data_IF_362775618138
#
_entry.id   IF_362775618138
#
_cell.length_a   1.000
_cell.length_b   1.000
_cell.length_c   1.000
_cell.angle_alpha   90.00
_cell.angle_beta   90.00
_cell.angle_gamma   90.00
#
_symmetry.space_group_name_H-M   'P 1'
#
loop_
_entity.id
_entity.type
_entity.pdbx_description
1 polymer ?
#
# COMPACT_ATOMS: atom_id res chain seq x y z
N UNK A 1 -10.88 10.27 -12.39
CA UNK A 1 -8.81 10.69 -11.69
C UNK A 1 -8.83 9.88 -10.78
N UNK A 2 -8.08 9.20 -10.00
CA UNK A 2 -7.53 8.85 -8.54
C UNK A 2 -6.44 9.63 -8.17
N UNK A 3 -6.40 9.86 -7.14
CA UNK A 3 -5.22 10.72 -6.31
C UNK A 3 -4.80 10.03 -5.20
N UNK A 4 -2.95 9.53 -4.89
CA UNK A 4 -2.96 8.62 -4.17
C UNK A 4 -2.67 7.53 -5.01
N UNK A 5 -1.78 6.39 -4.48
CA UNK A 5 -1.07 5.22 -4.90
C UNK A 5 -0.96 4.35 -3.84
N UNK A 6 -1.27 4.99 -3.03
CA UNK A 6 -1.08 3.82 -1.55
C UNK A 6 -2.46 2.51 -2.12
N UNK A 7 -2.69 2.03 -0.84
CA UNK A 7 -3.53 0.81 -0.54
C UNK A 7 -4.81 0.92 -1.03
N UNK A 8 -5.55 1.90 -0.32
CA UNK A 8 -6.86 2.16 -1.06
C UNK A 8 -6.70 2.64 -2.51
N UNK A 9 -5.64 3.82 -2.89
CA UNK A 9 -5.58 4.14 -4.08
C UNK A 9 -5.77 2.90 -5.33
N UNK A 10 -4.59 1.93 -5.27
CA UNK A 10 -4.60 0.69 -5.89
C UNK A 10 -6.06 -0.08 -6.05
N UNK A 11 -6.52 0.01 -4.86
CA UNK A 11 -7.67 -0.76 -5.02
C UNK A 11 -8.98 0.17 -5.63
N UNK A 12 -9.04 1.42 -5.41
CA UNK A 12 -10.10 2.06 -6.39
C UNK A 12 -9.67 1.98 -7.79
N UNK A 13 -7.97 1.98 -8.00
CA UNK A 13 -7.35 1.38 -9.66
C UNK A 13 -8.23 0.33 -10.09
N UNK A 14 -7.65 -0.65 -9.37
CA UNK A 14 -8.38 -1.69 -9.89
C UNK A 14 -10.01 -1.80 -10.08
N UNK A 15 -10.96 -1.22 -9.24
CA UNK A 15 -12.06 -1.49 -9.31
C UNK A 15 -12.50 -0.40 -11.04
N UNK A 16 -11.70 0.74 -10.80
CA UNK A 16 -12.32 0.98 -11.95
C UNK A 16 -11.27 0.76 -13.19
N UNK A 17 -10.97 -0.10 -13.68
CA UNK A 17 -10.10 -0.58 -14.45
C UNK A 17 -10.92 -2.09 -14.60
N UNK A 18 -11.60 -3.01 -13.67
CA UNK A 18 -12.18 -3.95 -13.59
C UNK A 18 -13.74 -3.56 -14.37
N UNK A 19 -14.04 -2.56 -14.18
CA UNK A 19 -15.22 -1.66 -14.71
C UNK A 19 -14.91 -1.16 -16.25
N UNK A 20 -13.70 -1.57 -16.74
CA UNK A 20 -13.47 -0.64 -18.27
C UNK A 20 -13.59 0.79 -18.31
N UNK A 21 -13.46 1.33 -17.07
CA UNK A 21 -13.26 3.06 -17.14
C UNK A 21 -11.93 3.39 -17.28
N UNK A 22 -11.57 4.26 -18.03
CA UNK A 22 -10.60 5.35 -18.48
C UNK A 22 -10.09 5.77 -17.21
N UNK A 23 -9.02 5.21 -16.34
CA UNK A 23 -8.74 6.10 -15.66
C UNK A 23 -7.35 6.46 -15.31
N UNK A 24 -6.91 7.07 -15.10
CA UNK A 24 -5.80 8.26 -14.59
C UNK A 24 -5.17 7.91 -12.89
N UNK A 25 -4.52 7.71 -12.48
CA UNK A 25 -3.94 7.87 -11.01
C UNK A 25 -2.64 8.50 -10.50
N UNK A 26 -3.06 9.79 -9.64
CA UNK A 26 -2.18 10.48 -9.74
C UNK A 26 -1.14 10.37 -8.46
N UNK A 27 0.01 9.82 -8.59
CA UNK A 27 1.12 9.86 -7.24
C UNK A 27 2.28 10.97 -6.88
N UNK A 28 2.26 11.64 -5.95
CA UNK A 28 2.61 12.28 -5.62
C UNK A 28 4.51 11.96 -5.69
N UNK A 29 4.55 10.94 -5.32
CA UNK A 29 5.97 10.10 -4.89
C UNK A 29 6.25 9.19 -6.86
N UNK A 30 7.63 8.85 -6.57
CA UNK A 30 8.40 7.95 -7.81
C UNK A 30 7.68 6.87 -7.14
N UNK A 31 6.80 6.00 -6.65
CA UNK A 31 6.58 5.42 -6.24
C UNK A 31 4.94 4.82 -5.08
N UNK A 32 4.62 3.38 -5.29
CA UNK A 32 3.29 3.22 -5.12
C UNK A 32 3.67 2.63 -3.66
N UNK A 33 2.70 2.35 -2.67
CA UNK A 33 2.20 1.57 -1.49
C UNK A 33 1.90 2.83 -0.27
N UNK A 34 2.02 3.97 -0.28
CA UNK A 34 2.08 5.11 0.32
C UNK A 34 2.63 4.75 1.78
N UNK A 35 1.69 4.93 2.71
CA UNK A 35 2.40 5.05 4.24
C UNK A 35 3.21 3.51 4.55
N UNK A 36 3.04 2.23 3.94
CA UNK A 36 4.03 1.14 4.18
C UNK A 36 5.22 1.13 3.22
N UNK A 37 5.28 2.32 2.54
CA UNK A 37 6.65 2.60 2.30
C UNK A 37 7.55 3.22 3.00
N UNK A 38 8.59 2.62 3.58
CA UNK A 38 9.96 3.24 4.49
C UNK A 38 10.22 3.93 3.82
N UNK A 39 10.82 5.04 4.22
CA UNK A 39 11.99 6.11 4.10
C UNK A 39 12.93 6.26 5.27
N UNK A 40 14.12 6.26 5.51
CA UNK A 40 14.85 6.53 6.09
C UNK A 40 14.78 8.18 6.73
N UNK A 41 13.81 8.82 5.73
CA UNK A 41 13.15 10.43 7.00
C UNK A 41 14.34 11.17 6.05
N UNK A 42 15.37 10.53 5.06
CA UNK A 42 16.14 11.91 3.93
C UNK A 42 15.24 12.77 3.02
N UNK A 43 13.95 12.52 2.60
CA UNK A 43 13.32 13.39 1.57
C UNK A 43 12.34 14.20 2.64
N UNK A 44 12.27 15.31 2.67
CA UNK A 44 11.89 16.24 3.09
C UNK A 44 10.16 16.34 2.29
N UNK A 45 10.04 15.78 0.99
CA UNK A 45 8.80 15.45 0.65
C UNK A 45 7.74 14.54 0.50
N UNK A 46 8.17 13.73 1.51
CA UNK A 46 7.37 12.38 1.83
C UNK A 46 6.39 12.66 2.42
N UNK A 47 4.85 12.47 2.72
CA UNK A 47 3.92 13.38 3.67
C UNK A 47 3.74 11.96 4.28
N UNK A 48 4.17 10.78 4.11
CA UNK A 48 3.88 9.36 4.71
C UNK A 48 5.28 8.74 5.91
N UNK A 49 5.22 8.70 6.75
CA UNK A 49 6.54 8.62 7.37
C UNK A 49 5.84 7.31 8.41
N UNK A 50 7.01 6.31 8.32
CA UNK A 50 6.59 5.19 9.37
C UNK A 50 7.89 4.68 9.84
N UNK A 51 7.62 4.35 11.31
CA UNK A 51 8.79 3.77 12.13
C UNK A 51 9.64 2.55 11.49
N UNK A 52 10.91 1.86 11.29
CA UNK A 52 11.34 1.38 10.77
C UNK A 52 10.94 -0.36 11.54
N UNK A 53 10.42 0.29 12.45
CA UNK A 53 9.77 -1.02 13.49
C UNK A 53 8.58 -1.35 13.70
N UNK A 54 8.11 -0.54 11.98
CA UNK A 54 6.19 -0.91 12.34
C UNK A 54 6.12 -1.97 11.43
N UNK A 55 5.01 -2.49 12.40
CA UNK A 55 4.19 -3.71 11.97
C UNK A 55 2.26 -3.94 12.06
N UNK A 56 1.69 -4.62 11.35
CA UNK A 56 0.59 -4.67 11.63
C UNK A 56 0.16 -4.75 12.82
N UNK A 57 -0.95 -4.05 12.97
CA UNK A 57 -1.82 -4.55 14.39
C UNK A 57 -2.84 -5.65 14.16
N UNK A 58 -3.17 -5.74 12.83
CA UNK A 58 -3.99 -6.71 12.36
C UNK A 58 -3.31 -8.07 11.90
N UNK A 59 -4.17 -9.00 12.07
CA UNK A 59 -3.70 -10.60 11.37
C UNK A 59 -3.68 -10.95 9.88
N UNK A 60 -2.70 -11.44 8.76
CA UNK A 60 -2.84 -11.25 7.32
C UNK A 60 -3.68 -12.03 6.64
N UNK A 61 -4.75 -12.53 7.00
CA UNK A 61 -5.84 -12.68 6.52
C UNK A 61 -6.90 -11.85 6.78
N UNK A 62 -6.75 -11.22 8.02
CA UNK A 62 -7.71 -9.59 8.26
C UNK A 62 -7.25 -8.60 7.68
N UNK A 63 -5.77 -8.88 6.91
CA UNK A 63 -5.27 -7.22 6.24
C UNK A 63 -5.19 -7.19 4.45
N UNK A 64 -5.14 -8.87 4.48
CA UNK A 64 -4.71 -8.97 2.66
C UNK A 64 -6.51 -8.46 2.19
N UNK A 65 -6.14 -8.54 0.60
CA UNK A 65 -6.89 -8.49 -0.11
C UNK A 65 -7.82 -9.47 -0.28
N UNK A 66 -9.14 -9.18 -0.82
CA UNK A 66 -9.54 -10.56 -0.56
C UNK A 66 -9.43 -11.51 -1.60
N UNK A 67 -9.22 -10.62 -3.11
CA UNK A 67 -8.40 -11.65 -4.53
C UNK A 67 -7.50 -11.83 -4.35
N UNK A 68 -6.31 -11.33 -3.72
CA UNK A 68 -5.09 -11.20 -2.96
C UNK A 68 -4.61 -11.88 -1.96
N UNK A 69 -4.24 -12.89 -1.77
CA UNK A 69 -4.31 -13.31 -0.28
C UNK A 69 -2.44 -13.17 -0.22
N UNK A 70 -2.21 -12.94 1.01
CA UNK A 70 -0.85 -12.98 1.58
C UNK A 70 -0.05 -14.40 1.45
N UNK A 71 0.99 -14.60 1.58
CA UNK A 71 1.55 -15.90 0.88
C UNK A 71 1.21 -16.67 2.25
N UNK A 72 1.27 -17.58 2.93
CA UNK A 72 1.66 -18.98 3.54
C UNK A 72 2.51 -18.84 4.91
N UNK A 73 3.67 -18.64 4.17
CA UNK A 73 5.03 -18.40 4.78
C UNK A 73 4.77 -17.02 5.27
N UNK A 74 4.32 -15.84 4.85
CA UNK A 74 4.45 -14.78 5.79
C UNK A 74 3.78 -14.95 7.31
N UNK A 75 4.68 -13.96 8.18
CA UNK A 75 4.24 -13.79 9.32
C UNK A 75 2.90 -13.46 9.65
N UNK A 76 2.42 -13.86 10.98
CA UNK A 76 0.68 -13.18 11.16
C UNK A 76 0.60 -11.97 11.20
N UNK A 77 1.45 -11.04 11.73
CA UNK A 77 1.57 -9.92 11.67
C UNK A 77 2.88 -9.50 10.98
N UNK A 78 2.69 -8.38 10.00
CA UNK A 78 3.60 -7.90 8.76
C UNK A 78 4.25 -6.85 9.04
N UNK A 79 5.87 -7.06 9.01
CA UNK A 79 6.48 -5.75 9.76
C UNK A 79 6.24 -5.21 7.64
N UNK A 80 6.91 -3.88 7.77
CA UNK A 80 6.77 -2.67 6.77
C UNK A 80 6.92 -3.46 5.70
N UNK A 81 8.52 -4.01 5.89
CA UNK A 81 8.93 -4.40 4.51
C UNK A 81 8.28 -5.45 3.73
N UNK A 82 7.28 -6.07 4.17
CA UNK A 82 6.17 -6.99 3.56
C UNK A 82 4.81 -6.85 2.94
N UNK A 83 5.27 -5.15 3.33
CA UNK A 83 4.01 -4.24 2.92
C UNK A 83 3.83 -3.50 1.66
N UNK A 84 5.48 -3.71 1.25
CA UNK A 84 5.44 -2.28 0.13
C UNK A 84 6.42 -2.67 -0.85
#
# INVERSE_FOLDING_TARGET
AIIGSGATGLVALKHCVYSEFETTCFEQNSYVGGLWRYNDGEKSDSYSFMYRSAITNTTKPMTGFSDFPMPPDWPTYLPHKLMA
#
